data_IF_540059057061
#
_entry.id   IF_540059057061
#
_cell.length_a   1.000
_cell.length_b   1.000
_cell.length_c   1.000
_cell.angle_alpha   90.00
_cell.angle_beta   90.00
_cell.angle_gamma   90.00
#
_symmetry.space_group_name_H-M   'P 1'
#
loop_
_entity.id
_entity.type
_entity.pdbx_description
1 polymer ?
#
# COMPACT_ATOMS: atom_id res chain seq x y z
N UNK A 1 11.42 -6.55 3.80
CA UNK A 1 12.40 -5.47 5.08
C UNK A 1 10.91 -5.67 5.75
N UNK A 2 11.19 -5.65 7.16
CA UNK A 2 10.13 -5.78 7.69
C UNK A 2 10.28 -4.52 9.24
N UNK A 3 9.08 -3.74 9.34
CA UNK A 3 8.79 -3.00 10.56
C UNK A 3 8.23 -3.50 11.59
N UNK A 4 9.09 -3.78 12.78
CA UNK A 4 8.40 -4.55 13.86
C UNK A 4 8.21 -3.60 14.86
N UNK A 5 6.94 -3.93 15.83
CA UNK A 5 6.58 -3.32 16.66
C UNK A 5 7.90 -3.89 18.27
N UNK A 6 8.33 -2.93 18.56
CA UNK A 6 8.93 -3.52 20.27
C UNK A 6 8.43 -3.52 21.24
N UNK A 7 7.40 -4.12 22.26
CA UNK A 7 6.29 -3.67 22.61
C UNK A 7 5.53 -5.32 23.66
N UNK A 8 5.57 -5.95 22.39
CA UNK A 8 4.65 -7.53 23.46
C UNK A 8 5.86 -8.37 23.39
N UNK A 9 6.07 -8.56 24.87
CA UNK A 9 6.71 -9.70 25.71
C UNK A 9 7.33 -10.30 24.69
N UNK A 10 8.77 -10.68 24.45
CA UNK A 10 9.59 -12.13 24.67
C UNK A 10 10.73 -11.45 26.08
N UNK A 11 10.03 -11.36 27.43
CA UNK A 11 11.31 -10.88 28.20
C UNK A 11 12.04 -12.36 27.97
N UNK A 12 13.32 -11.89 27.57
CA UNK A 12 14.54 -12.31 28.20
C UNK A 12 15.00 -10.81 29.48
N UNK A 13 14.53 -10.76 30.85
CA UNK A 13 14.51 -10.41 31.70
C UNK A 13 16.20 -11.06 32.06
N UNK A 14 17.41 -10.87 32.18
CA UNK A 14 18.01 -11.06 32.96
C UNK A 14 18.13 -10.12 34.22
N UNK A 15 17.99 -10.44 35.58
CA UNK A 15 17.74 -9.56 36.88
C UNK A 15 18.94 -9.91 37.89
N UNK A 16 19.57 -8.84 37.84
CA UNK A 16 20.26 -8.57 39.67
C UNK A 16 20.64 -7.34 39.39
N UNK A 17 20.99 -6.82 40.45
CA UNK A 17 20.36 -5.73 41.30
C UNK A 17 20.41 -4.38 41.28
N UNK A 18 20.37 -3.31 42.30
CA UNK A 18 20.59 -2.06 43.24
C UNK A 18 21.88 -1.94 43.82
N UNK A 19 22.35 -0.97 43.86
CA UNK A 19 22.34 0.11 44.83
C UNK A 19 23.17 1.33 44.61
N UNK A 20 22.40 2.54 45.23
CA UNK A 20 22.90 4.02 45.33
C UNK A 20 23.58 5.30 44.70
N UNK A 21 22.83 6.33 45.18
CA UNK A 21 23.28 7.76 45.26
C UNK A 21 23.87 8.60 44.16
N UNK A 22 22.92 9.43 44.14
CA UNK A 22 22.98 10.65 43.91
C UNK A 22 24.22 11.80 42.80
N UNK A 23 23.87 12.83 42.69
CA UNK A 23 22.66 14.18 43.23
C UNK A 23 22.33 14.85 41.63
N UNK A 24 21.35 15.85 41.87
CA UNK A 24 20.07 16.38 40.85
C UNK A 24 21.39 17.32 39.97
N UNK A 25 21.04 17.53 38.38
CA UNK A 25 20.76 18.98 37.87
C UNK A 25 19.13 19.44 37.44
N UNK A 26 18.64 20.35 37.85
CA UNK A 26 17.71 20.83 37.00
C UNK A 26 17.86 20.99 35.64
N UNK A 27 17.09 20.74 34.71
CA UNK A 27 16.45 20.78 33.16
C UNK A 27 15.68 22.64 33.76
N UNK A 28 15.96 23.42 32.85
CA UNK A 28 15.40 24.85 32.35
C UNK A 28 14.27 24.64 31.96
N UNK A 29 13.42 24.86 32.43
CA UNK A 29 11.56 25.04 31.48
C UNK A 29 11.78 26.21 30.70
N UNK A 30 12.33 25.87 29.32
CA UNK A 30 11.61 27.22 28.50
C UNK A 30 10.38 27.16 28.13
N UNK A 31 9.45 27.68 28.16
CA UNK A 31 8.08 27.66 27.99
C UNK A 31 8.13 28.63 26.91
N UNK A 32 7.16 28.02 25.54
CA UNK A 32 7.00 28.51 24.30
C UNK A 32 5.52 29.07 24.23
N UNK A 33 5.06 30.14 23.76
CA UNK A 33 3.70 30.36 23.92
C UNK A 33 3.08 30.07 22.40
N UNK A 34 2.06 29.69 22.50
CA UNK A 34 1.13 29.13 21.36
C UNK A 34 1.15 30.62 20.40
N UNK A 35 1.29 30.48 18.93
CA UNK A 35 1.19 31.10 18.05
C UNK A 35 0.07 31.65 17.52
N UNK A 36 -0.21 32.65 18.19
CA UNK A 36 -1.76 33.37 17.98
C UNK A 36 -1.98 33.61 16.48
N UNK A 37 -2.73 32.80 15.76
CA UNK A 37 -3.31 32.95 14.10
C UNK A 37 -3.86 34.37 14.31
N UNK A 38 -3.57 35.13 13.34
CA UNK A 38 -4.50 36.27 12.67
C UNK A 38 -6.17 36.18 12.33
N UNK A 39 -6.87 36.84 13.18
CA UNK A 39 -7.88 36.55 12.41
C UNK A 39 -7.73 37.24 11.15
N UNK A 40 -9.21 37.19 10.08
CA UNK A 40 -9.79 37.67 9.31
C UNK A 40 -9.22 38.51 8.35
N UNK A 41 -9.13 38.25 6.53
CA UNK A 41 -9.38 39.35 5.99
C UNK A 41 -10.20 38.98 5.16
N UNK A 42 -11.02 40.56 4.40
CA UNK A 42 -12.56 40.21 3.87
C UNK A 42 -12.20 39.67 2.97
N UNK A 43 -13.83 39.51 2.33
CA UNK A 43 -14.37 38.78 1.45
C UNK A 43 -14.71 39.47 0.05
N UNK A 44 -14.05 38.83 -1.13
CA UNK A 44 -14.18 40.19 -2.37
C UNK A 44 -14.92 39.67 -3.26
N UNK A 45 -15.81 40.53 -3.26
CA UNK A 45 -16.69 40.00 -4.12
C UNK A 45 -16.22 39.86 -5.87
N UNK A 46 -16.77 38.59 -6.26
CA UNK A 46 -16.36 38.48 -7.87
C UNK A 46 -17.76 37.77 -8.27
N UNK A 47 -18.85 38.85 -9.08
CA UNK A 47 -20.24 38.77 -9.16
C UNK A 47 -19.50 37.71 -10.90
N UNK A 48 -19.07 36.74 -10.85
CA UNK A 48 -19.80 35.79 -12.25
C UNK A 48 -21.48 35.71 -12.14
N UNK A 49 -21.34 35.82 -13.43
CA UNK A 49 -22.90 35.93 -14.16
C UNK A 49 -23.17 34.04 -13.84
N UNK A 50 -24.66 33.99 -13.18
CA UNK A 50 -25.25 32.40 -13.34
C UNK A 50 -25.55 31.97 -15.04
N UNK A 51 -25.03 30.99 -15.57
CA UNK A 51 -25.60 30.35 -16.58
C UNK A 51 -26.26 29.26 -15.90
N UNK A 52 -27.97 29.06 -15.89
CA UNK A 52 -28.58 28.38 -15.42
C UNK A 52 -28.49 27.08 -16.17
N UNK A 53 -27.80 25.80 -15.58
CA UNK A 53 -28.61 24.94 -16.12
C UNK A 53 -29.29 23.88 -15.83
N UNK A 54 -30.30 23.81 -16.44
CA UNK A 54 -31.41 23.21 -15.74
C UNK A 54 -30.90 21.27 -16.17
N UNK A 55 -30.95 20.55 -14.83
CA UNK A 55 -30.44 19.47 -14.91
C UNK A 55 -31.99 18.87 -14.99
N UNK A 56 -32.58 17.79 -15.80
CA UNK A 56 -33.86 17.13 -15.82
C UNK A 56 -33.32 15.75 -15.15
N UNK A 57 -33.95 15.19 -14.44
CA UNK A 57 -34.07 14.20 -13.55
C UNK A 57 -34.61 13.03 -14.38
N UNK A 58 -35.00 12.02 -13.71
CA UNK A 58 -33.99 10.17 -14.32
C UNK A 58 -34.99 9.72 -14.85
N UNK A 59 -34.41 8.56 -15.89
CA UNK A 59 -35.18 7.48 -16.23
C UNK A 59 -34.84 6.09 -15.41
N UNK A 60 -35.85 5.40 -15.14
CA UNK A 60 -36.56 4.79 -14.40
C UNK A 60 -35.52 2.93 -14.83
N UNK A 61 -34.97 2.78 -14.05
CA UNK A 61 -34.48 1.56 -13.59
C UNK A 61 -35.02 0.39 -13.76
N UNK A 62 -35.73 -0.83 -14.13
CA UNK A 62 -36.05 -1.92 -13.88
C UNK A 62 -35.07 -2.87 -13.72
N UNK A 63 -35.18 -3.36 -13.04
CA UNK A 63 -34.72 -4.41 -12.18
C UNK A 63 -35.06 -6.02 -12.70
N UNK A 64 -34.16 -6.27 -13.17
CA UNK A 64 -34.28 -8.21 -13.23
C UNK A 64 -32.64 -8.53 -12.85
N UNK A 65 -32.30 -9.13 -11.96
CA UNK A 65 -31.69 -9.81 -11.66
C UNK A 65 -31.25 -11.08 -12.47
N UNK A 66 -30.48 -11.19 -12.96
CA UNK A 66 -29.45 -12.71 -13.60
C UNK A 66 -28.14 -12.37 -13.81
N UNK A 67 -27.33 -12.65 -13.06
CA UNK A 67 -25.64 -12.39 -13.22
C UNK A 67 -25.79 -13.84 -13.81
N UNK A 68 -25.71 -14.07 -15.41
CA UNK A 68 -25.22 -14.89 -16.22
C UNK A 68 -24.13 -15.24 -16.31
N UNK A 69 -23.69 -16.20 -15.64
CA UNK A 69 -22.07 -16.37 -16.04
C UNK A 69 -21.69 -16.81 -17.06
N UNK A 70 -21.14 -15.75 -17.81
CA UNK A 70 -20.83 -15.63 -18.86
C UNK A 70 -19.75 -16.75 -19.36
N UNK A 71 -20.28 -17.85 -19.92
CA UNK A 71 -19.26 -18.79 -20.59
C UNK A 71 -18.74 -18.30 -21.46
N UNK A 72 -17.99 -18.71 -22.14
CA UNK A 72 -16.62 -18.43 -22.98
C UNK A 72 -17.27 -18.31 -24.70
N UNK A 73 -17.78 -17.68 -25.29
CA UNK A 73 -17.51 -17.97 -27.23
C UNK A 73 -15.97 -18.08 -27.22
N UNK A 74 -15.72 -19.14 -27.09
CA UNK A 74 -14.42 -19.46 -27.81
C UNK A 74 -14.14 -19.97 -29.06
N UNK A 75 -13.82 -18.66 -29.73
CA UNK A 75 -13.58 -19.02 -31.11
C UNK A 75 -12.20 -19.29 -30.90
N UNK A 76 -11.39 -20.73 -30.71
CA UNK A 76 -10.14 -21.28 -30.83
C UNK A 76 -10.02 -21.36 -31.96
N UNK A 77 -9.30 -20.62 -32.82
CA UNK A 77 -8.63 -20.18 -33.98
C UNK A 77 -7.29 -19.53 -33.18
N UNK A 78 -5.79 -20.07 -33.65
CA UNK A 78 -4.77 -19.78 -33.51
C UNK A 78 -4.77 -18.11 -34.13
N UNK A 79 -5.13 -17.46 -33.80
CA UNK A 79 -5.30 -15.92 -34.05
C UNK A 79 -4.15 -15.29 -33.03
N UNK A 80 -3.26 -14.42 -33.47
CA UNK A 80 -2.69 -13.42 -32.54
C UNK A 80 -3.10 -12.50 -31.67
N UNK A 81 -3.21 -12.58 -30.47
CA UNK A 81 -4.01 -11.65 -29.69
C UNK A 81 -3.55 -10.15 -29.85
N UNK A 82 -4.52 -9.33 -29.83
CA UNK A 82 -4.12 -7.88 -29.92
C UNK A 82 -2.96 -7.12 -28.83
N UNK A 83 -3.24 -7.39 -27.49
CA UNK A 83 -2.95 -7.19 -26.79
C UNK A 83 -3.03 -8.46 -25.16
N UNK A 84 -1.45 -8.58 -24.49
CA UNK A 84 -1.71 -9.90 -23.58
C UNK A 84 -1.21 -9.05 -22.29
N UNK A 85 -1.93 -9.36 -21.21
CA UNK A 85 -1.63 -8.81 -19.85
C UNK A 85 -1.01 -9.60 -18.83
N UNK A 86 0.14 -9.92 -18.51
CA UNK A 86 0.65 -10.55 -17.53
C UNK A 86 0.82 -9.99 -16.04
N UNK A 87 -0.25 -10.07 -14.85
CA UNK A 87 -0.65 -10.00 -13.67
C UNK A 87 -1.98 -9.52 -13.34
N UNK A 88 -2.29 -9.71 -12.75
CA UNK A 88 -3.68 -9.54 -11.46
C UNK A 88 -3.72 -9.13 -10.40
N UNK A 89 -2.44 -7.73 -10.54
CA UNK A 89 -2.25 -6.60 -9.49
C UNK A 89 -3.14 -5.53 -10.00
N UNK A 90 -3.52 -4.13 -8.98
CA UNK A 90 -4.30 -3.14 -9.86
C UNK A 90 -3.35 -2.61 -10.98
N UNK A 91 -2.19 -2.92 -11.11
CA UNK A 91 -1.68 -2.70 -12.64
C UNK A 91 -2.26 -3.32 -13.45
N UNK A 92 -2.25 -4.86 -13.56
CA UNK A 92 -3.11 -5.28 -14.59
C UNK A 92 -4.30 -4.74 -14.53
N UNK A 93 -4.89 -4.87 -13.79
CA UNK A 93 -6.71 -4.76 -14.10
C UNK A 93 -7.04 -3.35 -14.43
N UNK A 94 -5.92 -2.15 -14.08
CA UNK A 94 -5.87 -0.76 -14.71
C UNK A 94 -5.92 -0.84 -15.85
N UNK A 95 -4.89 -1.63 -17.19
CA UNK A 95 -4.13 -1.88 -18.20
C UNK A 95 -5.24 -2.65 -18.74
N UNK A 96 -6.14 -3.46 -18.54
CA UNK A 96 -7.23 -4.13 -18.47
C UNK A 96 -8.81 -3.57 -19.44
N UNK A 97 -8.93 -2.70 -18.35
CA UNK A 97 -10.05 -1.90 -18.06
C UNK A 97 -9.55 -0.60 -19.45
N UNK A 98 -8.61 -0.17 -19.20
CA UNK A 98 -8.54 0.70 -20.29
C UNK A 98 -8.15 0.22 -22.11
N UNK A 99 -7.66 -0.96 -21.84
CA UNK A 99 -7.79 -1.65 -23.64
C UNK A 99 -8.98 -2.22 -23.86
N UNK A 100 -9.45 -2.47 -23.02
CA UNK A 100 -10.89 -3.26 -22.99
C UNK A 100 -12.01 -2.21 -23.73
N UNK A 101 -11.68 -0.74 -22.80
CA UNK A 101 -12.39 0.92 -23.87
C UNK A 101 -12.03 0.71 -24.70
N UNK A 102 -10.66 0.52 -25.17
CA UNK A 102 -10.44 0.63 -26.74
C UNK A 102 -10.24 -0.26 -27.68
N UNK A 103 -11.14 -1.35 -26.96
CA UNK A 103 -11.83 -2.36 -28.13
C UNK A 103 -10.59 -3.38 -28.07
N UNK A 104 -9.58 -3.41 -27.63
CA UNK A 104 -8.61 -4.30 -27.88
C UNK A 104 -8.86 -5.50 -27.87
N UNK A 105 -9.62 -5.81 -26.56
CA UNK A 105 -10.21 -7.48 -26.25
C UNK A 105 -8.93 -7.89 -25.98
N UNK A 106 -8.64 -7.12 -24.45
CA UNK A 106 -7.16 -7.60 -23.47
C UNK A 106 -7.55 -9.36 -22.80
N UNK A 107 -5.99 -9.96 -23.27
CA UNK A 107 -6.25 -11.12 -22.13
C UNK A 107 -5.50 -11.09 -21.35
N UNK A 108 -6.32 -11.23 -19.83
CA UNK A 108 -5.05 -11.48 -18.61
C UNK A 108 -4.93 -12.60 -18.04
N UNK A 109 -3.94 -12.59 -17.66
CA UNK A 109 -2.97 -13.63 -16.95
C UNK A 109 -2.90 -13.71 -15.68
N UNK A 110 -4.04 -13.95 -15.13
CA UNK A 110 -4.41 -13.46 -13.59
C UNK A 110 -2.56 -14.44 -12.61
N UNK A 111 -2.37 -15.11 -13.47
CA UNK A 111 -1.25 -16.12 -12.65
C UNK A 111 -1.50 -16.81 -10.91
N UNK A 112 -0.15 -17.35 -10.99
CA UNK A 112 -1.10 -18.25 -9.36
C UNK A 112 0.31 -17.40 -8.66
N UNK A 113 0.02 -16.89 -7.80
CA UNK A 113 0.69 -16.55 -6.53
C UNK A 113 0.82 -17.38 -5.89
N UNK A 114 1.87 -17.70 -4.34
CA UNK A 114 1.87 -18.29 -3.53
C UNK A 114 0.50 -18.04 -2.46
N UNK A 115 -0.69 -19.03 -2.67
CA UNK A 115 -1.90 -18.62 -1.70
C UNK A 115 -3.30 -18.69 -2.40
N UNK A 116 -2.70 -18.80 -3.92
CA UNK A 116 -3.45 -19.29 -4.83
C UNK A 116 -5.04 -18.00 -5.22
N UNK A 117 -4.87 -16.69 -5.11
CA UNK A 117 -5.73 -15.98 -4.96
C UNK A 117 -5.36 -14.71 -6.21
N UNK A 118 -6.46 -14.58 -7.07
CA UNK A 118 -5.93 -13.50 -8.12
C UNK A 118 -5.73 -12.24 -7.21
N UNK A 119 -4.89 -11.12 -7.60
CA UNK A 119 -5.46 -9.51 -7.05
C UNK A 119 -3.88 -8.58 -6.38
N UNK A 120 -2.81 -9.65 -6.79
CA UNK A 120 -1.83 -9.42 -6.51
C UNK A 120 -1.28 -9.42 -5.06
N UNK A 121 -0.17 -8.17 -4.57
CA UNK A 121 -0.28 -8.35 -3.34
C UNK A 121 -1.47 -7.64 -1.99
N UNK A 122 -2.45 -6.80 -2.79
CA UNK A 122 -3.40 -6.41 -1.56
C UNK A 122 -4.24 -7.45 -0.97
N UNK A 123 -4.20 -8.61 -1.99
CA UNK A 123 -4.76 -9.38 -1.27
C UNK A 123 -4.11 -10.06 0.24
N UNK A 124 -3.07 -9.59 0.47
CA UNK A 124 -2.35 -9.93 1.97
C UNK A 124 -2.74 -8.72 2.65
N UNK A 125 -3.37 -7.80 2.59
CA UNK A 125 -3.61 -6.36 3.35
C UNK A 125 -5.00 -6.60 3.91
N UNK A 126 -5.31 -5.74 5.30
CA UNK A 126 -6.27 -6.08 5.58
C UNK A 126 -6.94 -4.46 5.34
N UNK A 127 -6.15 -3.83 5.66
CA UNK A 127 -7.18 -2.16 4.84
C UNK A 127 -5.98 -1.24 4.38
N UNK A 128 -6.85 0.21 3.19
CA UNK A 128 -6.02 0.36 2.34
C UNK A 128 -6.63 1.72 2.77
N UNK A 129 -5.81 3.04 3.19
CA UNK A 129 -6.25 4.17 3.65
C UNK A 129 -5.93 5.50 2.54
N UNK A 130 -4.86 5.28 1.51
CA UNK A 130 -4.07 6.16 0.94
C UNK A 130 -4.60 5.84 -0.59
N UNK A 131 -5.37 4.79 -1.41
CA UNK A 131 -5.73 4.93 -2.13
C UNK A 131 -7.16 5.89 -2.84
N UNK A 132 -6.91 6.61 -3.90
CA UNK A 132 -7.70 7.54 -3.99
C UNK A 132 -9.15 7.40 -4.42
N UNK A 133 -10.13 8.11 -3.35
CA UNK A 133 -11.41 7.28 -4.04
C UNK A 133 -12.31 6.82 -2.74
N UNK A 134 -11.58 6.27 -1.89
CA UNK A 134 -11.64 5.77 -0.65
C UNK A 134 -11.76 6.92 1.01
N UNK A 135 -12.43 7.50 1.17
CA UNK A 135 -12.30 8.36 2.06
C UNK A 135 -12.43 8.11 3.93
N UNK A 136 -12.76 6.77 3.46
CA UNK A 136 -13.01 5.95 4.88
C UNK A 136 -12.37 4.64 4.86
N UNK A 137 -11.16 4.60 3.76
CA UNK A 137 -10.40 3.20 3.50
C UNK A 137 -11.58 2.18 2.98
N UNK A 138 -10.60 1.11 2.66
CA UNK A 138 -11.04 0.28 2.00
C UNK A 138 -10.72 -0.75 2.31
N UNK A 139 -10.89 -2.36 2.04
CA UNK A 139 -9.95 -3.54 2.53
C UNK A 139 -8.97 -4.55 1.28
N UNK A 140 -7.77 -4.82 1.27
CA UNK A 140 -7.14 -4.76 0.31
C UNK A 140 -7.86 -6.06 -0.94
N UNK A 141 -8.92 -6.83 -0.66
CA UNK A 141 -9.45 -7.71 -1.23
C UNK A 141 -10.72 -7.29 -2.07
N UNK A 142 -11.47 -6.29 -0.96
CA UNK A 142 -12.80 -5.47 -1.46
C UNK A 142 -12.41 -4.54 -2.76
N UNK A 143 -11.12 -3.81 -2.42
CA UNK A 143 -10.35 -3.30 -3.63
C UNK A 143 -10.52 -3.70 -4.92
N UNK A 144 -9.80 -4.53 -4.93
CA UNK A 144 -9.25 -5.88 -5.70
C UNK A 144 -10.84 -6.30 -6.41
N UNK A 145 -11.50 -6.89 -5.61
CA UNK A 145 -13.22 -7.04 -6.25
C UNK A 145 -13.73 -6.23 -6.95
N UNK A 146 -13.51 -4.74 -6.43
CA UNK A 146 -13.91 -3.97 -7.53
C UNK A 146 -13.39 -3.59 -9.09
N UNK A 147 -12.24 -3.85 -8.90
CA UNK A 147 -11.06 -4.09 -9.86
C UNK A 147 -11.65 -5.15 -10.92
N UNK A 148 -11.69 -6.21 -10.85
CA UNK A 148 -12.05 -7.32 -11.37
C UNK A 148 -13.52 -7.04 -11.76
N UNK A 149 -14.00 -6.66 -10.96
CA UNK A 149 -15.56 -6.13 -11.48
C UNK A 149 -15.68 -5.30 -12.47
N UNK A 150 -15.11 -4.09 -12.52
CA UNK A 150 -14.98 -3.66 -13.73
C UNK A 150 -14.62 -3.98 -14.93
N UNK A 151 -13.45 -4.67 -14.68
CA UNK A 151 -12.66 -5.51 -15.90
C UNK A 151 -13.91 -6.24 -16.66
N UNK A 152 -14.28 -7.35 -15.97
CA UNK A 152 -15.19 -7.79 -16.02
C UNK A 152 -16.96 -7.20 -17.07
N UNK A 153 -16.56 -6.47 -16.81
CA UNK A 153 -17.86 -5.10 -17.08
C UNK A 153 -17.74 -5.08 -18.27
N UNK A 154 -16.21 -4.71 -18.46
CA UNK A 154 -15.59 -4.48 -20.12
C UNK A 154 -15.39 -5.34 -20.98
N UNK A 155 -15.77 -6.53 -20.52
CA UNK A 155 -15.34 -7.77 -21.14
C UNK A 155 -13.96 -8.30 -21.89
N UNK A 156 -13.21 -7.75 -19.97
CA UNK A 156 -11.64 -8.19 -20.22
C UNK A 156 -11.54 -9.40 -19.99
N UNK A 157 -11.35 -10.20 -20.43
CA UNK A 157 -10.87 -11.83 -20.66
C UNK A 157 -9.78 -12.19 -19.50
N UNK A 158 -9.98 -12.77 -18.56
CA UNK A 158 -9.07 -13.11 -17.57
C UNK A 158 -8.87 -14.50 -18.01
N UNK A 159 -7.65 -15.09 -18.39
CA UNK A 159 -7.66 -16.53 -18.43
C UNK A 159 -6.72 -17.20 -17.16
N UNK A 160 -6.98 -18.14 -16.40
CA UNK A 160 -6.24 -18.49 -15.36
C UNK A 160 -5.26 -19.34 -16.11
N UNK A 161 -4.60 -20.14 -17.18
CA UNK A 161 -4.28 -21.13 -17.15
C UNK A 161 -3.40 -20.37 -18.12
N UNK A 162 -2.00 -20.92 -17.36
CA UNK A 162 -0.63 -20.62 -17.99
C UNK A 162 -0.18 -21.35 -19.23
N UNK A 163 -0.70 -22.24 -19.10
CA UNK A 163 0.10 -23.62 -19.93
C UNK A 163 -0.28 -23.39 -21.56
N UNK A 164 -0.85 -22.45 -22.04
CA UNK A 164 -1.12 -22.10 -23.54
C UNK A 164 -0.14 -21.29 -24.14
N UNK A 165 0.38 -21.34 -25.56
CA UNK A 165 1.15 -20.70 -26.24
C UNK A 165 0.66 -19.42 -26.52
N UNK A 166 0.42 -18.55 -26.31
CA UNK A 166 -0.33 -17.31 -26.83
C UNK A 166 0.66 -16.28 -27.42
N UNK A 167 0.32 -16.34 -28.89
CA UNK A 167 1.15 -15.08 -29.78
C UNK A 167 0.51 -13.87 -28.98
N UNK A 168 0.94 -12.86 -29.41
CA UNK A 168 0.73 -11.37 -29.65
C UNK A 168 1.23 -10.50 -30.35
N UNK A 169 0.50 -9.08 -30.19
CA UNK A 169 0.98 -8.46 -31.02
C UNK A 169 1.66 -7.23 -29.86
N UNK A 170 1.07 -7.11 -28.73
CA UNK A 170 1.85 -6.91 -27.28
C UNK A 170 1.48 -7.17 -26.45
N UNK A 171 2.62 -7.18 -25.76
CA UNK A 171 2.85 -8.07 -24.05
C UNK A 171 2.46 -6.32 -23.06
N UNK A 172 1.65 -6.50 -21.70
CA UNK A 172 2.12 -5.37 -20.38
C UNK A 172 2.39 -6.93 -19.56
N UNK A 173 3.28 -6.51 -19.06
CA UNK A 173 4.30 -7.08 -17.80
C UNK A 173 3.46 -6.61 -16.54
N UNK A 174 2.87 -6.57 -15.58
CA UNK A 174 1.75 -6.62 -14.86
C UNK A 174 2.23 -7.61 -13.29
N UNK A 175 3.24 -8.22 -13.66
CA UNK A 175 3.44 -9.32 -12.39
C UNK A 175 3.84 -8.70 -10.84
N UNK A 176 3.65 -7.90 -10.90
CA UNK A 176 4.16 -7.22 -9.93
C UNK A 176 5.90 -7.21 -8.94
N UNK A 177 5.79 -7.20 -7.52
CA UNK A 177 6.88 -7.56 -6.57
C UNK A 177 6.41 -8.62 -5.50
N UNK A 178 6.97 -8.94 -4.82
CA UNK A 178 6.92 -9.48 -3.46
C UNK A 178 8.15 -8.80 -2.45
N UNK A 179 7.50 -8.18 -1.03
CA UNK A 179 8.27 -7.47 -0.29
C UNK A 179 9.30 -9.42 0.72
N UNK A 180 9.78 -8.83 0.46
CA UNK A 180 11.17 -10.19 1.09
C UNK A 180 11.25 -10.14 2.72
N UNK A 181 10.70 -11.03 2.80
CA UNK A 181 10.54 -11.84 4.32
C UNK A 181 11.53 -12.59 4.81
N UNK A 182 11.84 -12.10 6.78
CA UNK A 182 12.77 -12.54 6.88
C UNK A 182 12.44 -14.25 7.29
N UNK A 183 11.62 -14.50 7.52
CA UNK A 183 10.99 -15.71 8.16
C UNK A 183 11.36 -16.18 9.41
N UNK A 184 11.08 -15.00 10.34
CA UNK A 184 11.74 -15.36 11.35
C UNK A 184 10.54 -16.05 12.18
N UNK A 185 10.64 -17.02 13.29
CA UNK A 185 10.07 -17.92 14.37
C UNK A 185 8.78 -16.96 15.01
N UNK A 186 7.31 -17.52 14.51
CA UNK A 186 6.09 -16.66 14.50
C UNK A 186 5.80 -15.33 13.84
N UNK A 187 6.60 -15.30 12.81
CA UNK A 187 6.11 -13.91 11.73
C UNK A 187 5.03 -13.64 11.16
N UNK A 188 4.75 -15.22 11.00
CA UNK A 188 3.64 -15.14 10.36
C UNK A 188 1.89 -14.98 11.29
N UNK A 189 2.26 -15.38 12.35
CA UNK A 189 1.26 -14.84 13.96
C UNK A 189 1.46 -13.45 13.91
N UNK A 190 2.39 -12.35 13.59
CA UNK A 190 1.89 -11.46 14.03
C UNK A 190 2.37 -10.23 12.81
N UNK A 191 2.07 -10.82 11.50
CA UNK A 191 1.91 -10.46 10.17
C UNK A 191 0.59 -9.49 10.56
N UNK A 192 0.79 -8.68 9.79
CA UNK A 192 -0.31 -7.27 9.76
C UNK A 192 -1.04 -7.17 10.97
N UNK A 193 -0.15 -7.25 12.50
CA UNK A 193 -0.49 -7.57 13.79
C UNK A 193 0.62 -7.17 14.31
N UNK A 194 1.58 -6.18 13.50
CA UNK A 194 2.72 -5.35 14.40
C UNK A 194 4.34 -5.65 13.58
N UNK A 195 4.28 -6.26 12.50
CA UNK A 195 4.75 -6.90 11.32
C UNK A 195 4.48 -6.02 10.31
N UNK A 196 5.07 -5.19 9.66
CA UNK A 196 4.57 -4.86 8.26
C UNK A 196 6.15 -4.70 7.52
N UNK A 197 5.75 -5.08 6.10
CA UNK A 197 6.76 -4.50 5.39
C UNK A 197 6.51 -3.16 4.31
N UNK A 198 5.50 -2.58 4.69
CA UNK A 198 5.69 -1.22 4.15
C UNK A 198 5.28 0.07 5.55
N UNK A 199 6.09 0.56 5.83
CA UNK A 199 6.46 1.67 6.49
C UNK A 199 5.42 2.68 5.80
N UNK A 200 5.26 3.12 4.58
CA UNK A 200 4.51 4.00 4.30
C UNK A 200 3.13 3.79 4.15
N UNK A 201 2.71 2.77 3.69
CA UNK A 201 1.42 1.84 4.13
C UNK A 201 0.99 2.10 5.44
N UNK A 202 1.88 1.29 6.32
CA UNK A 202 1.03 1.05 8.11
C UNK A 202 1.53 2.26 9.40
N UNK A 203 2.64 3.04 8.80
CA UNK A 203 3.51 3.92 9.59
C UNK A 203 2.19 5.04 10.32
N UNK A 204 1.28 5.38 9.97
CA UNK A 204 0.46 6.21 10.24
C UNK A 204 -0.92 5.79 11.07
N UNK A 205 -0.64 4.09 10.87
CA UNK A 205 -1.75 3.54 11.31
C UNK A 205 -1.83 3.60 13.13
N UNK A 206 -2.99 4.04 14.28
CA UNK A 206 -3.06 3.96 15.28
C UNK A 206 -2.28 3.12 16.09
N UNK A 207 -1.89 1.42 15.37
CA UNK A 207 -0.81 0.25 15.74
C UNK A 207 0.51 0.61 16.32
N UNK A 208 1.08 1.94 15.44
CA UNK A 208 2.46 2.14 15.15
C UNK A 208 2.48 3.69 16.26
N UNK A 209 1.44 4.29 16.25
CA UNK A 209 1.86 5.93 16.83
C UNK A 209 2.17 5.99 18.41
N UNK A 210 3.23 6.29 18.07
CA UNK A 210 3.98 6.29 19.73
C UNK A 210 4.47 5.74 20.06
N UNK A 211 4.59 4.38 19.45
CA UNK A 211 5.56 3.04 19.86
C UNK A 211 6.91 3.09 19.42
N UNK A 212 7.70 2.30 20.07
CA UNK A 212 9.33 1.86 19.85
C UNK A 212 9.14 0.84 18.40
N UNK A 213 9.84 1.28 17.74
CA UNK A 213 9.32 0.57 16.03
C UNK A 213 11.23 0.03 15.66
N UNK A 214 11.51 -1.05 15.30
CA UNK A 214 12.16 -1.31 14.48
C UNK A 214 12.31 -1.69 13.06
N UNK A 215 12.88 -1.13 12.48
CA UNK A 215 13.49 -1.13 10.88
C UNK A 215 14.83 -2.23 10.27
N UNK A 216 14.47 -3.18 9.74
CA UNK A 216 15.42 -4.41 9.72
C UNK A 216 15.87 -4.21 7.77
N UNK A 217 16.61 -3.52 7.60
CA UNK A 217 17.57 -3.55 6.32
C UNK A 217 18.89 -2.57 6.65
N UNK A 218 19.67 -2.15 5.62
CA UNK A 218 20.72 -0.74 5.57
C UNK A 218 21.00 -0.37 4.16
N UNK A 219 19.94 -0.72 3.53
CA UNK A 219 20.20 -0.07 2.38
C UNK A 219 19.59 1.38 2.15
N UNK A 220 18.87 2.37 1.35
CA UNK A 220 18.56 3.46 0.82
C UNK A 220 16.87 3.63 1.27
N UNK A 221 16.05 2.28 0.87
CA UNK A 221 14.95 1.67 1.40
C UNK A 221 14.81 1.73 2.77
N UNK A 222 15.35 0.95 3.44
CA UNK A 222 15.45 0.83 5.05
C UNK A 222 15.76 2.47 5.97
N UNK A 223 16.41 3.27 5.42
CA UNK A 223 16.97 4.80 5.60
C UNK A 223 15.52 5.20 5.51
N UNK A 224 15.11 5.09 3.76
CA UNK A 224 14.23 6.30 4.28
C UNK A 224 12.79 5.76 4.85
N UNK A 225 12.46 4.17 4.81
CA UNK A 225 11.26 3.80 6.11
C UNK A 225 11.37 4.39 7.61
N UNK A 226 12.89 4.28 7.64
CA UNK A 226 13.22 4.34 8.98
C UNK A 226 13.08 5.67 9.61
N UNK A 227 13.49 6.47 8.46
CA UNK A 227 13.33 8.36 8.51
C UNK A 227 11.65 8.80 8.29
N UNK A 228 10.63 8.18 7.45
CA UNK A 228 9.74 8.08 7.59
C UNK A 228 8.62 7.72 8.70
N UNK A 229 9.02 6.71 9.09
CA UNK A 229 8.91 6.36 10.62
C UNK A 229 8.70 7.32 11.99
N UNK A 230 9.93 8.23 11.63
CA UNK A 230 10.07 9.12 12.75
C UNK A 230 9.30 9.85 13.01
N UNK A 231 8.28 10.07 12.35
CA UNK A 231 7.15 10.95 12.32
C UNK A 231 6.41 10.56 13.04
N UNK A 232 5.89 9.21 13.16
CA UNK A 232 4.87 8.71 13.60
C UNK A 232 5.29 7.54 15.32
N UNK A 233 6.56 7.26 15.46
CA UNK A 233 7.38 6.65 16.34
C UNK A 233 7.98 7.20 17.59
N UNK A 234 7.94 6.97 18.63
CA UNK A 234 8.57 7.39 19.53
C UNK A 234 9.85 7.51 19.31
N UNK A 235 10.37 6.51 19.08
CA UNK A 235 11.71 5.83 18.69
C UNK A 235 12.08 4.89 17.24
N UNK A 236 12.86 4.64 16.58
CA UNK A 236 13.36 3.65 15.80
C UNK A 236 14.57 3.13 15.92
N UNK A 237 14.77 2.34 15.88
CA UNK A 237 15.68 1.21 15.52
C UNK A 237 15.78 0.83 14.42
N UNK A 238 17.09 0.95 13.57
CA UNK A 238 17.19 0.38 12.54
C UNK A 238 18.45 -0.58 12.80
N UNK A 239 17.94 -1.94 12.53
CA UNK A 239 18.81 -3.15 12.46
C UNK A 239 19.38 -3.37 11.19
N UNK A 240 20.70 -2.75 11.21
CA UNK A 240 21.73 -3.29 9.96
C UNK A 240 22.61 -4.51 10.31
N UNK A 241 22.67 -5.50 9.49
CA UNK A 241 22.97 -6.88 9.40
C UNK A 241 24.63 -6.82 9.29
N UNK A 242 25.09 -5.84 8.84
CA UNK A 242 26.56 -5.34 8.65
C UNK A 242 27.05 -4.53 9.94
N UNK A 243 28.57 -4.30 9.56
CA UNK A 243 29.06 -3.01 10.61
C UNK A 243 28.48 -1.55 9.32
N UNK A 244 28.41 -1.49 8.75
CA UNK A 244 28.39 -0.12 7.87
C UNK A 244 26.55 -0.33 7.21
N UNK A 245 26.26 0.71 6.60
CA UNK A 245 25.21 1.00 5.86
C UNK A 245 25.35 1.11 4.65
N UNK A 246 24.60 0.37 3.54
CA UNK A 246 24.97 0.39 2.64
C UNK A 246 24.16 1.31 1.09
N UNK A 247 23.48 1.93 2.33
CA UNK A 247 22.79 3.50 1.86
C UNK A 247 23.49 4.55 1.31
N UNK A 248 23.17 5.10 0.23
CA UNK A 248 24.03 6.37 -0.55
C UNK A 248 24.47 7.04 0.92
N UNK A 249 25.59 7.94 0.15
CA UNK A 249 26.07 8.82 1.31
C UNK A 249 25.43 10.02 1.95
N UNK A 250 24.53 10.34 0.79
CA UNK A 250 23.68 11.58 0.76
C UNK A 250 22.52 10.78 2.25
N UNK A 251 22.02 9.63 1.95
CA UNK A 251 20.99 9.05 2.65
C UNK A 251 21.63 8.52 4.43
N UNK A 252 22.91 8.24 4.26
CA UNK A 252 23.49 8.05 6.08
C UNK A 252 23.43 9.40 6.84
N UNK A 253 24.18 11.00 5.66
CA UNK A 253 24.57 12.01 6.25
C UNK A 253 22.78 12.20 7.00
N UNK A 254 22.22 11.99 6.26
CA UNK A 254 20.59 12.24 6.54
C UNK A 254 20.25 11.46 8.04
N UNK A 255 20.10 10.34 8.20
CA UNK A 255 20.17 9.76 9.35
C UNK A 255 21.31 10.26 10.79
N UNK A 256 22.38 10.45 10.42
CA UNK A 256 23.15 11.15 11.02
C UNK A 256 23.03 12.23 11.78
N UNK A 257 22.21 12.97 10.79
CA UNK A 257 21.64 14.60 11.57
C UNK A 257 20.77 14.29 12.29
N UNK A 258 19.80 13.60 12.20
CA UNK A 258 18.82 12.91 12.98
C UNK A 258 19.40 12.65 14.30
N UNK A 259 20.19 12.02 14.45
CA UNK A 259 20.95 11.45 15.99
C UNK A 259 21.35 12.40 16.65
N UNK A 260 21.54 13.73 16.07
CA UNK A 260 22.25 14.89 16.87
C UNK A 260 21.18 15.73 17.46
#
# INVERSE_FOLDING_TARGET
>A
MAVYRVGMTAVVSVAVPSTSSLPCHRPILLRVPPLCCPSRRPRNSWVGRRASFTVSAPLTASSTDEVAAVSPSGDSSSGIENLVIIGSGPAGYTAAIYAARANLKPVVFEGYQVGGVPGGQLMTTTEVENFPGFPEGISGPDLMDRYISHATCLNAFALSEISRNVKCHSLIIATGANAKRLRLPREDEFWSRGISACAICDGASPLFKGQVLAVVGGGDTATEEALYLTKYARHVHLLVRKSHLRASKAMQDRLVNLMQ
#
